data_IF_890210015007
#
_entry.id   IF_890210015007
#
_cell.length_a   1.000
_cell.length_b   1.000
_cell.length_c   1.000
_cell.angle_alpha   90.00
_cell.angle_beta   90.00
_cell.angle_gamma   90.00
#
_symmetry.space_group_name_H-M   'P 1'
#
loop_
_entity.id
_entity.type
_entity.pdbx_description
1 polymer ?
#
# COMPACT_ATOMS: atom_id res chain seq x y z
N UNK A 1 -21.32 -3.59 3.58
CA UNK A 1 -22.59 -4.51 3.78
C UNK A 1 -22.60 -5.62 4.76
N UNK A 2 -21.54 -6.61 5.36
CA UNK A 2 -20.92 -7.25 6.46
C UNK A 2 -21.55 -6.29 7.98
N UNK A 3 -21.13 -4.78 7.69
CA UNK A 3 -20.79 -4.71 9.13
C UNK A 3 -22.66 -4.23 8.92
N UNK A 4 -23.58 -4.10 7.61
CA UNK A 4 -25.20 -3.55 8.28
C UNK A 4 -25.63 -4.88 8.52
N UNK A 5 -25.14 -5.95 8.30
CA UNK A 5 -26.07 -7.19 8.41
C UNK A 5 -25.49 -7.64 10.15
N UNK A 6 -24.34 -6.62 10.33
CA UNK A 6 -23.84 -7.39 11.91
C UNK A 6 -25.31 -6.23 12.85
N UNK A 7 -25.36 -5.10 12.70
CA UNK A 7 -25.96 -4.40 13.14
C UNK A 7 -27.87 -4.50 13.00
N UNK A 8 -28.04 -5.20 11.61
CA UNK A 8 -29.31 -5.91 11.16
C UNK A 8 -29.50 -7.33 12.28
N UNK A 9 -28.15 -8.17 12.67
CA UNK A 9 -28.19 -8.84 13.82
C UNK A 9 -28.53 -8.58 15.39
N UNK A 10 -28.45 -7.50 15.70
CA UNK A 10 -28.19 -6.99 17.28
C UNK A 10 -26.61 -6.90 17.60
N UNK A 11 -25.71 -6.96 16.43
CA UNK A 11 -24.47 -7.16 17.13
C UNK A 11 -23.96 -5.41 17.31
N UNK A 12 -23.29 -5.32 18.61
CA UNK A 12 -22.75 -4.23 19.13
C UNK A 12 -21.65 -4.13 18.95
N UNK A 13 -20.67 -5.49 18.56
CA UNK A 13 -19.38 -5.85 18.71
C UNK A 13 -18.66 -6.61 17.46
N UNK A 14 -17.51 -6.08 16.57
CA UNK A 14 -17.04 -6.57 15.64
C UNK A 14 -15.74 -6.96 16.42
N UNK A 15 -15.28 -8.07 16.69
CA UNK A 15 -13.72 -8.29 17.42
C UNK A 15 -13.18 -8.99 16.22
N UNK A 16 -11.30 -8.24 15.48
CA UNK A 16 -11.19 -8.58 14.73
C UNK A 16 -9.28 -8.56 15.32
N UNK A 17 -8.61 -9.09 14.51
CA UNK A 17 -7.20 -9.62 14.52
C UNK A 17 -7.09 -7.97 14.00
N UNK A 18 -5.45 -8.03 14.55
CA UNK A 18 -4.70 -6.64 14.04
C UNK A 18 -4.44 -6.49 12.63
N UNK A 19 -5.42 -5.13 12.03
CA UNK A 19 -4.99 -5.05 10.65
C UNK A 19 -4.09 -4.39 9.90
N UNK A 20 -2.76 -4.27 10.76
CA UNK A 20 -1.26 -3.64 10.23
C UNK A 20 -0.91 -4.97 9.30
N UNK A 21 0.07 -4.32 8.46
CA UNK A 21 1.26 -5.10 7.15
C UNK A 21 1.70 -6.36 7.91
N UNK A 22 1.45 -7.54 7.42
CA UNK A 22 1.72 -9.24 8.53
C UNK A 22 3.39 -8.86 7.66
N UNK A 23 4.26 -9.69 8.45
CA UNK A 23 5.50 -10.28 8.44
C UNK A 23 5.70 -11.53 7.88
N UNK A 24 6.71 -12.26 8.22
CA UNK A 24 7.13 -13.75 7.91
C UNK A 24 6.52 -14.29 8.59
N UNK A 25 5.79 -15.09 7.79
CA UNK A 25 4.58 -16.06 7.97
C UNK A 25 3.17 -16.10 8.08
N UNK A 26 2.98 -14.73 7.88
CA UNK A 26 1.56 -13.89 7.69
C UNK A 26 0.89 -13.57 8.79
N UNK A 27 1.78 -13.85 9.78
CA UNK A 27 0.81 -13.40 11.30
C UNK A 27 0.57 -12.41 11.33
N UNK A 28 -0.85 -11.57 11.61
CA UNK A 28 -0.91 -10.23 11.85
C UNK A 28 -0.74 -10.31 13.37
N UNK A 29 0.35 -10.42 13.89
CA UNK A 29 0.49 -10.54 15.54
C UNK A 29 1.87 -9.89 15.60
N UNK A 30 2.59 -10.22 13.92
CA UNK A 30 3.96 -10.36 13.70
C UNK A 30 4.34 -9.09 12.89
N UNK A 31 3.71 -7.80 12.68
CA UNK A 31 3.58 -6.06 12.22
C UNK A 31 4.67 -5.52 12.17
N UNK A 32 5.48 -5.37 10.61
CA UNK A 32 6.45 -4.44 10.88
C UNK A 32 6.04 -3.05 11.60
N UNK A 33 4.59 -2.54 11.18
CA UNK A 33 4.86 -1.49 11.82
C UNK A 33 3.57 -1.47 12.89
N UNK A 34 2.93 -0.75 13.84
CA UNK A 34 1.62 -0.77 14.55
C UNK A 34 1.07 0.09 13.76
N UNK A 35 1.46 1.55 13.04
CA UNK A 35 0.71 2.47 12.61
C UNK A 35 0.54 2.34 10.73
N UNK A 36 1.54 1.58 10.32
CA UNK A 36 0.87 1.32 8.83
C UNK A 36 0.03 0.70 8.15
N UNK A 37 -1.01 1.09 6.89
CA UNK A 37 -2.36 0.47 6.47
C UNK A 37 -0.98 -0.46 6.45
N UNK A 38 -1.98 -1.91 5.79
CA UNK A 38 -1.88 -3.01 4.91
C UNK A 38 -1.98 -3.01 3.53
N UNK A 39 -1.57 -2.84 2.46
CA UNK A 39 -2.31 -2.86 1.47
C UNK A 39 -2.66 -3.74 0.78
N UNK A 40 -2.47 -4.68 1.40
CA UNK A 40 -3.62 -6.32 0.91
C UNK A 40 -5.49 -5.71 1.30
N UNK A 41 -5.53 -4.77 1.94
CA UNK A 41 -7.17 -4.05 2.23
C UNK A 41 -7.41 -2.87 1.05
N UNK A 42 -6.34 -2.68 0.40
CA UNK A 42 -6.69 -1.62 -0.36
C UNK A 42 -7.55 -2.26 -1.83
N UNK A 43 -8.62 -1.56 -1.99
CA UNK A 43 -10.03 -2.16 -2.57
C UNK A 43 -9.75 -1.80 -4.09
N UNK A 44 -9.74 -3.47 -5.04
CA UNK A 44 -9.14 -3.17 -6.41
C UNK A 44 -10.33 -2.98 -7.07
N UNK A 45 -11.66 -3.07 -6.75
CA UNK A 45 -13.00 -2.43 -7.74
C UNK A 45 -12.72 -1.03 -7.79
N UNK A 46 -12.38 -0.14 -6.15
CA UNK A 46 -12.46 0.69 -5.95
C UNK A 46 -11.78 1.56 -6.86
N UNK A 47 -10.11 1.08 -7.12
CA UNK A 47 -9.01 1.36 -8.00
C UNK A 47 -9.54 1.35 -9.44
N UNK A 48 -10.27 0.24 -9.83
CA UNK A 48 -10.98 0.43 -11.21
C UNK A 48 -12.19 1.31 -11.41
N UNK A 49 -13.20 1.66 -10.16
CA UNK A 49 -14.27 2.57 -10.76
C UNK A 49 -13.44 4.30 -10.84
N UNK A 50 -12.20 4.15 -10.20
CA UNK A 50 -11.31 5.71 -10.33
C UNK A 50 -10.35 5.63 -11.88
N UNK A 51 -10.67 4.43 -12.07
CA UNK A 51 -10.02 4.30 -13.69
C UNK A 51 -8.12 4.09 -13.67
N UNK A 52 -7.48 3.78 -12.61
CA UNK A 52 -6.37 3.22 -12.37
C UNK A 52 -5.97 2.04 -12.62
N UNK A 53 -7.26 1.18 -12.76
CA UNK A 53 -7.03 -0.14 -12.88
C UNK A 53 -8.06 -0.52 -14.02
N UNK A 54 -7.88 -1.54 -15.35
CA UNK A 54 -8.68 -1.89 -15.60
C UNK A 54 -9.66 -3.84 -14.94
N UNK A 55 -10.92 -3.73 -15.54
CA UNK A 55 -11.10 -4.68 -14.49
C UNK A 55 -10.43 -6.29 -15.32
N UNK A 56 -9.68 -6.31 -17.16
CA UNK A 56 -9.52 -7.50 -16.98
C UNK A 56 -7.57 -7.32 -17.14
N UNK A 57 -6.98 -6.02 -16.12
CA UNK A 57 -5.95 -6.74 -15.54
C UNK A 57 -6.23 -7.30 -14.17
N UNK A 58 -7.08 -6.78 -13.79
CA UNK A 58 -7.38 -7.33 -12.15
C UNK A 58 -8.17 -8.91 -12.48
N UNK A 59 -8.80 -9.44 -13.84
CA UNK A 59 -9.53 -10.52 -13.71
C UNK A 59 -8.18 -11.38 -14.81
N UNK A 60 -6.98 -10.85 -14.66
CA UNK A 60 -5.60 -11.67 -14.66
C UNK A 60 -4.77 -12.27 -13.58
N UNK A 61 -4.83 -11.74 -13.03
CA UNK A 61 -4.41 -11.84 -11.64
C UNK A 61 -4.73 -13.68 -11.28
N UNK A 62 -3.70 -14.16 -10.59
CA UNK A 62 -3.80 -15.16 -10.08
C UNK A 62 -3.86 -15.59 -7.89
N UNK A 63 -4.49 -14.96 -7.93
CA UNK A 63 -5.14 -15.20 -6.27
C UNK A 63 -5.15 -16.35 -5.29
N UNK A 64 -5.50 -17.29 -6.43
CA UNK A 64 -5.74 -18.87 -5.85
C UNK A 64 -7.13 -19.06 -6.17
N UNK A 65 -7.49 -20.56 -6.04
CA UNK A 65 -8.47 -20.76 -6.28
C UNK A 65 -9.16 -21.42 -5.20
N UNK A 66 -8.53 -21.43 -3.91
CA UNK A 66 -9.64 -21.23 -2.45
C UNK A 66 -10.47 -20.42 -2.03
N UNK A 67 -11.54 -20.42 -1.86
CA UNK A 67 -12.33 -19.88 -1.24
C UNK A 67 -12.33 -20.25 0.72
N UNK A 68 -11.61 -20.59 0.85
CA UNK A 68 -11.16 -21.03 2.53
C UNK A 68 -9.93 -20.60 3.10
N UNK A 69 -9.00 -20.57 1.96
CA UNK A 69 -7.46 -20.51 2.07
C UNK A 69 -7.11 -19.40 1.53
N UNK A 70 -6.26 -18.30 2.05
CA UNK A 70 -5.45 -17.41 1.40
C UNK A 70 -4.15 -17.69 0.98
N UNK A 71 -3.28 -17.63 -0.09
CA UNK A 71 -2.27 -17.91 -0.78
C UNK A 71 -1.62 -16.42 -0.71
N UNK A 72 -1.15 -16.01 0.29
CA UNK A 72 -0.50 -14.72 0.76
C UNK A 72 0.82 -14.80 -0.41
N UNK A 73 1.59 -15.95 -1.10
CA UNK A 73 2.83 -15.59 -1.48
C UNK A 73 2.06 -15.23 -2.92
N UNK A 74 0.81 -15.77 -3.41
CA UNK A 74 0.30 -15.35 -4.49
C UNK A 74 -0.40 -13.70 -4.69
N UNK A 75 -0.80 -13.49 -3.35
CA UNK A 75 -1.33 -12.41 -3.14
C UNK A 75 -0.24 -11.45 -3.52
N UNK A 76 1.00 -11.38 -2.55
CA UNK A 76 2.07 -10.63 -2.88
C UNK A 76 2.73 -10.16 -4.12
N UNK A 77 2.89 -11.65 -5.07
CA UNK A 77 3.08 -11.69 -5.85
C UNK A 77 2.20 -11.33 -7.43
N UNK A 78 0.86 -11.31 -7.02
CA UNK A 78 -0.05 -10.65 -8.40
C UNK A 78 -0.41 -9.41 -7.75
N UNK A 79 -0.43 -9.01 -6.64
CA UNK A 79 -1.52 -7.87 -5.99
C UNK A 79 -0.45 -6.18 -6.20
N UNK A 80 1.23 -6.76 -5.81
CA UNK A 80 1.91 -5.62 -5.97
C UNK A 80 2.36 -5.06 -7.35
N UNK A 81 2.20 -5.68 -7.96
CA UNK A 81 2.50 -5.36 -9.68
C UNK A 81 0.83 -4.31 -9.99
N UNK A 82 0.02 -4.63 -9.58
CA UNK A 82 -1.59 -4.07 -9.90
C UNK A 82 -1.91 -2.65 -9.13
N UNK A 83 -1.16 -2.30 -7.65
CA UNK A 83 -0.88 -1.44 -7.13
C UNK A 83 0.27 -0.47 -7.51
N UNK A 84 1.29 -0.86 -7.53
CA UNK A 84 1.84 -0.25 -8.66
C UNK A 84 1.83 0.60 -9.62
N UNK A 85 1.20 -0.27 -10.92
CA UNK A 85 0.52 0.31 -11.88
C UNK A 85 -0.41 1.77 -11.19
N UNK A 86 -1.56 1.11 -10.52
CA UNK A 86 -2.32 2.32 -10.61
C UNK A 86 -1.42 3.30 -9.70
N UNK A 87 -0.84 3.25 -9.06
CA UNK A 87 0.50 4.57 -8.30
C UNK A 87 0.40 5.14 -9.58
N UNK A 88 1.25 4.49 -10.65
CA UNK A 88 2.36 4.86 -11.64
C UNK A 88 1.12 5.77 -12.69
N UNK A 89 -0.18 5.45 -12.64
CA UNK A 89 -1.46 6.08 -13.56
C UNK A 89 -1.62 7.40 -12.57
N UNK A 90 -1.69 7.15 -11.34
CA UNK A 90 -1.97 7.92 -10.54
C UNK A 90 -1.26 9.32 -10.73
N UNK A 91 0.22 9.10 -10.83
CA UNK A 91 1.78 9.78 -10.70
C UNK A 91 1.69 10.51 -12.05
N UNK A 92 1.13 9.84 -12.94
CA UNK A 92 1.10 10.70 -14.74
C UNK A 92 -0.41 11.32 -14.93
N UNK A 93 -1.36 11.32 -14.49
CA UNK A 93 -2.27 11.83 -13.89
C UNK A 93 -2.24 12.95 -13.51
N UNK A 94 -1.52 12.89 -12.50
CA UNK A 94 -1.16 14.40 -11.65
C UNK A 94 -0.02 15.16 -12.87
N UNK A 95 0.69 14.86 -13.04
CA UNK A 95 1.90 15.06 -14.25
C UNK A 95 0.96 16.02 -15.23
N UNK A 96 -0.06 15.12 -15.68
CA UNK A 96 -0.57 16.10 -17.07
C UNK A 96 -1.19 17.61 -16.74
N UNK A 97 -1.90 17.10 -15.54
CA UNK A 97 -2.73 18.61 -14.86
C UNK A 97 -1.65 19.50 -14.93
N UNK A 98 -1.04 19.48 -14.04
CA UNK A 98 0.16 20.67 -14.40
C UNK A 98 0.63 21.56 -15.52
N UNK A 99 0.06 20.49 -16.77
CA UNK A 99 0.64 21.19 -17.99
C UNK A 99 -0.74 21.61 -18.74
N UNK A 100 -2.27 20.93 -18.33
CA UNK A 100 -3.04 21.15 -18.93
C UNK A 100 -4.54 22.10 -18.55
N UNK A 101 -4.32 22.97 -18.60
CA UNK A 101 -5.75 24.23 -18.31
C UNK A 101 -7.21 23.27 -17.75
N UNK A 102 -7.40 23.58 -16.93
CA UNK A 102 -8.91 23.81 -15.76
C UNK A 102 -9.84 23.04 -17.14
N UNK A 103 -10.52 21.94 -17.10
CA UNK A 103 -12.16 21.97 -17.15
C UNK A 103 -12.42 20.49 -17.08
N UNK A 104 -12.26 19.35 -17.16
CA UNK A 104 -13.02 18.14 -17.15
C UNK A 104 -12.31 16.58 -16.11
N UNK A 105 -11.61 16.90 -15.31
CA UNK A 105 -11.18 16.01 -14.76
C UNK A 105 -10.92 16.44 -12.97
N UNK A 106 -12.44 17.22 -12.81
CA UNK A 106 -12.67 18.11 -11.18
C UNK A 106 -12.90 16.86 -10.07
N UNK A 107 -13.41 15.76 -10.07
CA UNK A 107 -13.83 15.31 -8.95
C UNK A 107 -13.07 14.41 -8.87
N UNK A 108 -12.36 13.36 -9.41
CA UNK A 108 -11.94 12.11 -8.87
C UNK A 108 -9.84 12.30 -8.60
N UNK A 109 -9.60 13.56 -9.29
CA UNK A 109 -8.21 13.65 -9.06
C UNK A 109 -8.21 14.71 -7.77
N UNK A 110 -9.23 15.25 -7.29
CA UNK A 110 -8.96 16.56 -6.38
C UNK A 110 -9.17 15.74 -5.38
N UNK A 111 -10.28 14.56 -5.03
CA UNK A 111 -10.26 13.73 -3.83
C UNK A 111 -8.92 13.26 -3.82
N UNK A 112 -8.19 12.61 -4.32
CA UNK A 112 -6.62 11.85 -4.25
C UNK A 112 -5.52 12.68 -4.04
N UNK A 113 -5.54 13.74 -4.52
CA UNK A 113 -4.67 14.86 -4.28
C UNK A 113 -5.25 15.37 -2.40
N UNK A 114 -6.15 15.88 -2.41
CA UNK A 114 -6.48 15.70 -0.70
C UNK A 114 -6.03 14.79 -0.07
N UNK A 115 -6.07 13.24 -0.53
CA UNK A 115 -6.24 12.29 0.26
C UNK A 115 -4.67 11.89 0.51
N UNK A 116 -3.82 12.53 -0.92
CA UNK A 116 -2.43 12.17 -0.68
C UNK A 116 -1.83 13.25 0.16
N UNK A 117 -2.67 15.01 0.15
CA UNK A 117 -1.78 15.72 1.05
C UNK A 117 -2.05 15.86 2.40
N UNK A 118 -3.11 15.05 2.95
CA UNK A 118 -3.65 14.96 3.84
C UNK A 118 -3.09 13.53 4.45
N UNK A 119 -3.04 12.50 3.81
CA UNK A 119 -1.83 11.30 4.15
C UNK A 119 -0.44 11.48 4.92
N UNK A 120 -0.03 12.22 3.54
CA UNK A 120 1.43 13.20 4.14
C UNK A 120 1.67 13.62 5.34
N UNK A 121 0.44 14.41 6.02
CA UNK A 121 0.95 15.22 6.92
C UNK A 121 -0.29 14.15 7.94
N UNK A 122 -1.23 13.65 7.90
CA UNK A 122 -1.95 12.88 9.21
C UNK A 122 -0.74 11.63 9.67
N UNK A 123 -0.28 10.94 7.95
CA UNK A 123 0.51 9.67 8.71
C UNK A 123 1.77 9.75 9.58
N UNK A 124 2.16 10.66 9.75
CA UNK A 124 2.94 11.10 11.12
C UNK A 124 4.58 10.40 10.32
N UNK A 125 5.71 10.83 10.97
CA UNK A 125 7.05 10.28 10.77
C UNK A 125 7.15 9.01 10.94
N UNK A 126 6.67 7.94 11.36
CA UNK A 126 6.78 6.40 12.12
C UNK A 126 6.17 6.23 10.51
N UNK A 127 5.09 6.23 9.95
CA UNK A 127 4.90 6.02 8.33
C UNK A 127 5.66 6.14 7.34
N UNK A 128 6.50 7.24 7.09
CA UNK A 128 7.03 7.48 6.69
C UNK A 128 9.00 6.79 6.79
N UNK A 129 8.68 6.83 7.51
CA UNK A 129 9.87 5.86 8.48
C UNK A 129 9.97 4.08 8.04
N UNK A 130 8.47 3.84 8.04
CA UNK A 130 8.00 2.30 7.54
C UNK A 130 8.10 1.84 5.92
N UNK A 131 7.63 3.24 4.99
CA UNK A 131 7.87 3.82 3.61
C UNK A 131 9.15 2.91 3.25
N UNK A 132 10.40 3.99 3.97
CA UNK A 132 11.29 4.05 4.01
C UNK A 132 12.23 2.86 4.08
N UNK A 133 11.84 1.80 5.04
CA UNK A 133 12.00 0.90 5.80
C UNK A 133 12.16 -0.51 4.85
N UNK A 134 10.68 -0.36 3.90
CA UNK A 134 9.90 -1.52 3.19
C UNK A 134 10.72 -1.54 1.70
N UNK A 135 11.10 -0.03 1.51
CA UNK A 135 11.64 0.73 -0.07
C UNK A 135 13.14 -0.19 -0.23
N UNK A 136 13.75 -0.16 1.25
CA UNK A 136 15.18 -1.03 1.79
C UNK A 136 15.32 -2.28 1.37
N UNK A 137 14.01 -2.84 2.02
CA UNK A 137 14.01 -4.00 2.29
C UNK A 137 13.89 -4.70 0.58
N UNK A 138 12.93 -4.25 -0.61
CA UNK A 138 12.71 -4.57 -1.91
C UNK A 138 14.21 -4.23 -2.20
N UNK A 139 14.75 -3.51 -2.19
CA UNK A 139 16.04 -2.95 -2.24
C UNK A 139 16.93 -3.86 -2.18
N UNK A 140 17.44 -4.62 -0.66
CA UNK A 140 17.63 -5.68 -0.35
C UNK A 140 16.88 -7.01 -0.85
N UNK A 141 16.23 -7.05 -1.71
CA UNK A 141 15.57 -8.33 -1.66
C UNK A 141 15.32 -9.11 -0.72
N UNK A 142 14.81 -8.63 0.40
CA UNK A 142 14.19 -9.15 1.82
C UNK A 142 14.67 -9.66 2.38
N UNK A 143 16.38 -9.59 2.23
CA UNK A 143 17.02 -9.91 3.47
C UNK A 143 16.68 -9.49 4.31
N UNK A 144 17.05 -9.61 5.63
CA UNK A 144 16.92 -9.26 6.98
C UNK A 144 18.30 -8.10 7.23
N UNK A 145 17.42 -7.33 8.00
CA UNK A 145 18.06 -5.86 7.92
C UNK A 145 19.66 -5.68 8.74
N UNK A 146 19.89 -6.55 9.25
CA UNK A 146 21.19 -7.16 10.14
C UNK A 146 22.11 -8.14 8.95
N UNK A 147 21.49 -7.82 7.80
CA UNK A 147 22.53 -8.53 6.50
C UNK A 147 22.82 -7.39 5.54
N UNK A 148 22.44 -6.14 5.73
CA UNK A 148 22.37 -4.58 5.37
C UNK A 148 23.58 -4.20 5.07
N UNK A 149 24.03 -3.26 4.17
CA UNK A 149 25.36 -2.18 4.63
C UNK A 149 25.31 -1.86 5.88
N UNK A 150 26.56 -1.74 6.45
CA UNK A 150 26.42 -1.43 7.94
C UNK A 150 26.31 0.01 8.22
N UNK A 151 26.68 1.08 6.81
CA UNK A 151 25.98 2.48 7.23
C UNK A 151 24.75 2.57 7.20
N UNK A 152 23.86 1.99 6.55
CA UNK A 152 22.53 2.07 6.30
C UNK A 152 21.82 0.93 7.73
N UNK A 153 22.47 -0.06 7.95
CA UNK A 153 21.67 -0.40 9.11
C UNK A 153 22.40 -0.21 10.54
N UNK A 154 23.28 0.93 10.53
CA UNK A 154 23.66 1.67 11.22
C UNK A 154 23.00 2.93 11.49
N UNK A 155 22.10 3.38 10.60
CA UNK A 155 21.26 4.45 10.56
C UNK A 155 22.41 5.74 10.06
N UNK A 156 23.53 5.32 9.88
CA UNK A 156 24.34 6.62 9.34
C UNK A 156 24.06 7.61 8.30
N UNK A 157 24.47 9.26 8.81
CA UNK A 157 23.43 10.04 7.76
C UNK A 157 23.74 10.18 6.32
N UNK A 158 25.04 9.87 5.83
CA UNK A 158 25.35 9.72 5.03
C UNK A 158 24.51 8.62 4.15
N UNK A 159 24.48 7.57 4.86
CA UNK A 159 23.72 6.49 4.11
C UNK A 159 22.13 6.72 4.14
N UNK A 160 21.81 7.03 4.91
CA UNK A 160 20.18 7.54 5.11
C UNK A 160 20.06 8.52 3.52
N UNK A 161 20.68 9.29 3.59
CA UNK A 161 20.85 10.58 2.19
C UNK A 161 21.03 10.24 1.23
N UNK A 162 21.87 8.54 1.07
CA UNK A 162 22.23 8.28 -0.29
C UNK A 162 21.06 7.59 -0.63
N UNK A 163 20.68 6.53 0.57
CA UNK A 163 19.38 5.42 -0.22
C UNK A 163 18.25 6.22 -0.05
N UNK A 164 17.92 7.61 0.47
CA UNK A 164 17.01 8.07 0.62
C UNK A 164 16.83 8.86 -1.25
N UNK A 165 17.70 8.93 -1.96
CA UNK A 165 18.09 9.79 -2.91
C UNK A 165 17.71 8.38 -4.00
N UNK A 166 18.25 7.42 -3.84
CA UNK A 166 18.23 6.45 -4.56
C UNK A 166 16.79 5.81 -4.48
N UNK A 167 15.97 5.70 -3.60
CA UNK A 167 14.72 5.19 -3.41
C UNK A 167 13.50 5.68 -3.74
N UNK A 168 13.87 7.42 -3.65
CA UNK A 168 12.34 8.14 -4.36
C UNK A 168 12.58 8.47 -5.84
#
# INVERSE_FOLDING_TARGET
EWIDRLKQAGQGFWQVLPFGPTGYGDSPYQSFSAFAGNPYFIDLEQLIREGLLTKEECDKADFGDSRRYISYDRIYRERFPLLRKAYDRWKDGLARKGTAGKESAENTCGVLEQVHGLALETLGPETREYCFYMALKDHFQSKSWNLWERGIRLREPEALKAYGSLLT
#
